data_IF_713160923424
#
_entry.id   IF_713160923424
#
_cell.length_a   1.000
_cell.length_b   1.000
_cell.length_c   1.000
_cell.angle_alpha   90.00
_cell.angle_beta   90.00
_cell.angle_gamma   90.00
#
_symmetry.space_group_name_H-M   'P 1'
#
loop_
_entity.id
_entity.type
_entity.pdbx_description
1 polymer ?
#
# COMPACT_ATOMS: atom_id res chain seq x y z
N UNK A 1 -30.01 23.79 -14.24
CA UNK A 1 -29.77 23.66 -13.20
C UNK A 1 -29.62 21.94 -12.36
N UNK A 2 -28.94 21.67 -12.04
CA UNK A 2 -28.73 20.30 -11.42
C UNK A 2 -28.96 20.65 -9.73
N UNK A 3 -30.56 19.90 -9.21
CA UNK A 3 -30.70 20.24 -8.09
C UNK A 3 -29.35 19.64 -7.28
N UNK A 4 -28.79 20.06 -6.32
CA UNK A 4 -27.92 20.19 -5.16
C UNK A 4 -28.58 18.80 -4.39
N UNK A 5 -28.96 17.87 -4.16
CA UNK A 5 -29.14 16.62 -3.47
C UNK A 5 -28.50 15.85 -5.28
N UNK A 6 -29.28 16.08 -6.48
CA UNK A 6 -28.39 15.05 -7.36
C UNK A 6 -27.11 14.78 -7.49
N UNK A 7 -26.42 16.19 -6.76
CA UNK A 7 -25.17 16.28 -6.94
C UNK A 7 -24.43 15.51 -5.69
N UNK A 8 -25.18 15.25 -5.07
CA UNK A 8 -24.43 14.65 -3.43
C UNK A 8 -24.72 13.47 -3.34
N UNK A 9 -25.45 12.88 -4.48
CA UNK A 9 -25.58 11.18 -4.52
C UNK A 9 -25.14 11.14 -5.41
N UNK A 10 -24.82 11.76 -6.74
CA UNK A 10 -23.52 11.23 -7.57
C UNK A 10 -22.42 11.01 -7.18
N UNK A 11 -22.13 12.29 -6.52
CA UNK A 11 -20.34 12.02 -5.25
C UNK A 11 -20.58 10.68 -4.32
N UNK A 12 -21.70 10.85 -3.66
CA UNK A 12 -21.18 9.68 -3.01
C UNK A 12 -21.58 8.18 -3.77
N UNK A 13 -21.91 8.29 -4.76
CA UNK A 13 -22.44 7.09 -5.54
C UNK A 13 -20.81 6.43 -6.25
N UNK A 14 -19.81 7.79 -6.69
CA UNK A 14 -18.82 8.22 -7.61
C UNK A 14 -17.40 7.59 -6.35
N UNK A 15 -17.77 8.15 -5.24
CA UNK A 15 -16.69 8.03 -4.22
C UNK A 15 -16.50 6.46 -3.99
N UNK A 16 -17.88 5.26 -3.50
CA UNK A 16 -17.75 4.47 -3.32
C UNK A 16 -17.47 3.21 -4.75
N UNK A 17 -17.58 3.70 -5.62
CA UNK A 17 -16.88 2.68 -6.70
C UNK A 17 -15.85 3.52 -7.00
N UNK A 18 -15.20 4.31 -6.82
CA UNK A 18 -13.32 4.65 -7.07
C UNK A 18 -12.81 3.97 -5.46
N UNK A 19 -13.56 4.19 -4.61
CA UNK A 19 -12.73 3.78 -3.41
C UNK A 19 -12.66 1.76 -3.62
N UNK A 20 -13.75 1.01 -3.92
CA UNK A 20 -13.58 -0.70 -4.21
C UNK A 20 -12.73 -0.56 -5.01
N UNK A 21 -12.58 -0.03 -6.14
CA UNK A 21 -11.88 -0.47 -7.15
C UNK A 21 -10.60 0.10 -6.76
N UNK A 22 -10.19 0.80 -6.09
CA UNK A 22 -8.82 1.34 -5.09
C UNK A 22 -8.37 0.34 -4.60
N UNK A 23 -9.31 -0.06 -3.63
CA UNK A 23 -9.15 -1.22 -3.00
C UNK A 23 -8.29 -2.52 -3.56
N UNK A 24 -9.22 -2.83 -4.76
CA UNK A 24 -8.66 -4.18 -5.31
C UNK A 24 -6.97 -3.84 -5.41
N UNK A 25 -6.86 -2.77 -6.37
CA UNK A 25 -5.45 -2.24 -6.57
C UNK A 25 -4.86 -2.38 -5.78
N UNK A 26 -5.04 -1.61 -4.39
CA UNK A 26 -3.94 -1.26 -3.37
C UNK A 26 -3.67 -2.96 -2.93
N UNK A 27 -4.74 -3.94 -2.58
CA UNK A 27 -4.30 -5.50 -2.31
C UNK A 27 -3.14 -6.00 -3.45
N UNK A 28 -3.33 -5.60 -4.56
CA UNK A 28 -2.22 -6.64 -4.97
C UNK A 28 -1.10 -5.75 -4.99
N UNK A 29 -1.34 -4.56 -5.10
CA UNK A 29 0.31 -3.81 -4.92
C UNK A 29 0.85 -3.72 -3.46
N UNK A 30 -0.04 -4.33 -2.25
CA UNK A 30 0.56 -4.38 -1.24
C UNK A 30 1.22 -5.67 -1.22
N UNK A 31 0.39 -6.99 -1.58
CA UNK A 31 1.40 -8.61 -1.71
C UNK A 31 2.51 -8.21 -2.55
N UNK A 32 2.50 -7.65 -4.01
CA UNK A 32 3.65 -7.15 -4.22
C UNK A 32 4.69 -6.83 -3.66
N UNK A 33 5.00 -5.69 -3.23
CA UNK A 33 5.54 -4.79 -2.96
C UNK A 33 5.90 -5.79 -1.39
N UNK A 34 5.78 -6.12 -0.37
CA UNK A 34 5.71 -7.11 0.76
C UNK A 34 6.48 -8.36 0.45
N UNK A 35 6.14 -8.67 -1.15
CA UNK A 35 6.80 -10.05 -1.38
C UNK A 35 8.31 -9.72 -2.35
N UNK A 36 8.07 -8.23 -2.66
CA UNK A 36 9.40 -8.05 -3.00
C UNK A 36 10.64 -7.80 -1.75
N UNK A 37 9.69 -6.83 -1.13
CA UNK A 37 10.79 -6.21 0.35
C UNK A 37 11.61 -7.58 1.16
N UNK A 38 10.58 -9.06 1.20
CA UNK A 38 10.95 -10.19 1.38
C UNK A 38 11.75 -11.23 0.80
N UNK A 39 11.72 -10.89 -0.92
CA UNK A 39 12.52 -11.37 -1.80
C UNK A 39 13.87 -12.01 -1.30
N UNK A 40 15.32 -11.37 -0.65
CA UNK A 40 16.14 -11.40 -0.32
C UNK A 40 16.51 -12.91 1.49
N UNK A 41 15.62 -12.28 1.84
CA UNK A 41 15.36 -13.70 3.40
C UNK A 41 15.07 -14.91 3.16
N UNK A 42 13.98 -14.96 1.36
CA UNK A 42 13.91 -16.66 1.26
C UNK A 42 12.69 -17.27 1.14
N UNK A 43 12.25 -18.42 0.82
CA UNK A 43 10.89 -19.11 0.81
C UNK A 43 10.27 -19.11 2.59
N UNK A 44 10.96 -18.95 3.32
CA UNK A 44 10.37 -19.02 4.97
C UNK A 44 9.63 -17.91 4.96
N UNK A 45 10.35 -16.42 4.70
CA UNK A 45 9.49 -15.69 5.10
C UNK A 45 8.86 -14.86 3.97
N UNK A 46 7.73 -15.47 3.02
CA UNK A 46 6.75 -15.28 2.38
C UNK A 46 5.99 -14.71 2.96
N UNK A 47 5.18 -15.63 3.80
CA UNK A 47 4.09 -15.33 4.88
C UNK A 47 4.08 -13.90 5.45
N UNK A 48 5.56 -13.44 6.17
CA UNK A 48 5.57 -12.20 6.70
C UNK A 48 5.69 -11.68 5.56
N UNK A 49 5.85 -11.37 4.35
CA UNK A 49 6.25 -10.22 3.14
C UNK A 49 4.75 -9.87 3.10
N UNK A 50 3.91 -11.09 2.87
CA UNK A 50 2.53 -10.88 2.40
C UNK A 50 1.49 -9.67 3.94
N UNK A 51 1.91 -10.42 5.19
CA UNK A 51 1.36 -9.35 6.45
C UNK A 51 2.10 -8.32 6.02
N UNK A 52 3.44 -8.39 5.81
CA UNK A 52 3.97 -6.50 5.79
C UNK A 52 2.88 -5.64 5.02
N UNK A 53 3.16 -6.32 3.55
CA UNK A 53 2.61 -5.37 2.81
C UNK A 53 1.13 -4.93 3.16
N UNK A 54 0.41 -6.02 3.59
CA UNK A 54 -1.25 -6.01 4.12
C UNK A 54 -1.22 -5.03 5.01
N UNK A 55 -0.24 -4.74 6.17
CA UNK A 55 -0.41 -3.91 6.82
C UNK A 55 0.12 -2.31 6.46
N UNK A 56 1.10 -2.22 5.85
CA UNK A 56 1.42 -1.37 5.24
C UNK A 56 0.74 -1.03 4.10
N UNK A 57 -0.42 -1.29 3.66
CA UNK A 57 -1.78 -1.14 3.05
C UNK A 57 -2.46 -0.33 3.75
N UNK A 58 -2.95 -1.15 4.85
CA UNK A 58 -4.28 -0.51 6.01
C UNK A 58 -3.49 0.58 6.24
N UNK A 59 -2.76 0.90 7.01
CA UNK A 59 -2.15 2.21 7.58
C UNK A 59 -1.58 3.35 6.47
N UNK A 60 -1.18 2.89 5.52
CA UNK A 60 -0.99 3.55 4.19
C UNK A 60 -1.99 4.40 4.02
N UNK A 61 -3.29 3.78 3.89
CA UNK A 61 -4.46 4.32 3.18
C UNK A 61 -5.57 4.49 4.52
N UNK A 62 -5.26 4.13 5.68
CA UNK A 62 -6.31 4.78 6.81
C UNK A 62 -5.49 5.72 7.67
N UNK A 63 -4.29 6.10 7.44
CA UNK A 63 -3.90 7.17 8.22
C UNK A 63 -3.81 8.31 7.56
N UNK A 64 -3.55 8.69 6.20
CA UNK A 64 -3.64 10.01 5.67
C UNK A 64 -4.94 10.36 5.39
N UNK A 65 -6.08 10.38 5.59
CA UNK A 65 -7.27 10.90 5.37
C UNK A 65 -7.56 11.34 6.91
N UNK A 66 -6.91 10.84 8.04
CA UNK A 66 -6.86 11.53 9.60
C UNK A 66 -5.94 12.22 9.65
N UNK A 67 -4.58 12.12 9.29
CA UNK A 67 -3.81 13.42 9.40
C UNK A 67 -3.78 14.47 8.63
N UNK A 68 -5.32 14.65 7.42
CA UNK A 68 -4.62 15.86 6.92
C UNK A 68 -4.53 15.79 5.10
N UNK A 69 -4.32 14.51 4.68
CA UNK A 69 -3.81 14.59 3.38
C UNK A 69 -5.10 15.02 2.49
N UNK A 70 -4.32 14.81 1.17
CA UNK A 70 -5.09 15.95 -0.03
C UNK A 70 -6.15 14.97 -0.29
N UNK A 71 -7.42 15.34 -0.45
CA UNK A 71 -9.23 14.72 -0.90
C UNK A 71 -8.79 13.92 -1.98
N UNK A 72 -7.77 13.23 -2.78
CA UNK A 72 -7.53 12.83 -4.13
C UNK A 72 -6.70 12.35 -3.99
N UNK A 73 -5.39 12.35 -3.22
CA UNK A 73 -4.18 11.35 -3.35
C UNK A 73 -4.50 9.98 -2.61
N UNK A 74 -4.45 8.95 -3.60
CA UNK A 74 -4.45 7.44 -2.43
C UNK A 74 -2.90 7.23 -2.44
N UNK A 75 -2.51 7.07 -1.30
CA UNK A 75 -1.40 6.17 -0.58
C UNK A 75 -1.39 4.84 -0.27
N UNK A 76 -0.86 4.34 -1.88
CA UNK A 76 -0.89 2.79 -1.76
C UNK A 76 0.93 2.18 -1.23
N UNK A 77 0.72 1.11 -1.02
CA UNK A 77 2.47 0.62 -1.00
C UNK A 77 3.19 0.89 -2.19
N UNK A 78 4.36 1.75 -2.22
CA UNK A 78 5.01 2.04 -3.60
C UNK A 78 6.14 1.16 -3.68
N UNK A 79 6.10 0.21 -4.96
CA UNK A 79 7.05 -0.58 -5.37
C UNK A 79 8.43 -0.38 -5.26
N UNK A 80 8.94 1.04 -5.26
CA UNK A 80 9.99 2.16 -5.17
C UNK A 80 10.83 1.83 -3.98
N UNK A 81 9.72 2.21 -2.65
CA UNK A 81 10.41 1.74 -1.65
C UNK A 81 10.27 0.58 -1.05
N UNK A 82 9.42 -0.34 -1.78
CA UNK A 82 10.34 -1.89 -1.68
C UNK A 82 11.24 -2.38 -1.86
N UNK A 83 11.64 -2.41 -3.20
CA UNK A 83 13.22 -2.27 -4.12
C UNK A 83 14.02 -2.08 -2.75
N UNK A 84 13.73 -0.53 -2.67
CA UNK A 84 14.78 0.05 -1.63
C UNK A 84 15.06 -0.85 -0.71
N UNK A 85 14.28 -1.08 0.17
CA UNK A 85 14.21 -1.68 1.84
C UNK A 85 15.09 -3.31 1.28
N UNK A 86 14.30 -3.93 0.20
CA UNK A 86 14.77 -4.99 -0.43
C UNK A 86 16.61 -4.98 -0.32
N UNK A 87 17.04 -4.41 -1.14
CA UNK A 87 18.16 -3.65 -1.87
C UNK A 87 19.00 -3.44 -0.02
N UNK A 88 18.37 -3.04 0.73
CA UNK A 88 18.78 -2.44 2.15
C UNK A 88 19.09 -3.82 2.63
N UNK A 89 18.09 -4.67 3.12
CA UNK A 89 17.99 -6.36 3.67
C UNK A 89 19.21 -6.88 2.97
N UNK A 90 19.29 -6.77 1.57
CA UNK A 90 20.34 -7.90 0.97
C UNK A 90 21.66 -7.13 1.52
N UNK A 91 22.15 -5.95 1.91
CA UNK A 91 23.29 -5.03 2.20
C UNK A 91 23.56 -5.33 3.62
N UNK A 92 22.51 -5.61 4.37
CA UNK A 92 22.67 -6.16 5.78
C UNK A 92 23.14 -7.47 6.00
N UNK A 93 22.52 -7.87 5.19
CA UNK A 93 22.66 -9.80 5.39
C UNK A 93 24.01 -10.06 4.81
N UNK A 94 24.45 -9.26 3.65
CA UNK A 94 25.93 -9.27 3.19
C UNK A 94 27.21 -8.58 4.06
N UNK A 95 26.95 -7.85 4.95
CA UNK A 95 27.48 -7.26 6.30
C UNK A 95 27.84 -8.12 7.19
N UNK A 96 29.69 -8.45 7.00
CA UNK A 96 30.34 -9.29 7.88
C UNK A 96 30.12 -9.06 9.41
N UNK A 97 29.85 -7.81 9.47
CA UNK A 97 29.12 -7.24 11.40
C UNK A 97 28.44 -7.95 12.16
N UNK A 98 27.08 -8.64 10.95
CA UNK A 98 25.85 -8.86 11.80
C UNK A 98 25.61 -10.88 11.70
N UNK A 99 26.75 -11.52 11.46
CA UNK A 99 27.06 -12.39 11.29
C UNK A 99 27.27 -13.49 12.42
#
# INVERSE_FOLDING_TARGET
>A
MRNANSQATFKYRGDLTSAAGNFVVCLIMAISSGLIATAPLGQAYLSHGIVAGLLSAILGTSLPPLLGGSPHQFNAPRLSVATILAAGVITMLASPVLR
#
